data_IF_342388926975
#
_entry.id   IF_342388926975
#
_cell.length_a   1.000
_cell.length_b   1.000
_cell.length_c   1.000
_cell.angle_alpha   90.00
_cell.angle_beta   90.00
_cell.angle_gamma   90.00
#
_symmetry.space_group_name_H-M   'P 1'
#
loop_
_entity.id
_entity.type
_entity.pdbx_description
1 polymer ?
#
# COMPACT_ATOMS: atom_id res chain seq x y z
N UNK A 1 5.07 6.99 1.71
CA UNK A 1 3.55 8.17 2.05
C UNK A 1 3.16 7.55 4.15
N UNK A 2 2.58 8.42 4.42
CA UNK A 2 2.71 8.49 5.67
C UNK A 2 0.95 9.01 5.90
N UNK A 3 0.18 8.11 7.00
CA UNK A 3 -0.82 8.48 7.48
C UNK A 3 -1.33 9.36 8.98
N UNK A 4 -2.52 10.21 8.72
CA UNK A 4 -2.06 10.48 10.04
C UNK A 4 -4.07 10.37 10.19
N UNK A 5 -3.86 9.32 11.44
CA UNK A 5 -5.48 9.00 11.72
C UNK A 5 -5.72 9.48 12.99
N UNK A 6 -6.96 10.70 12.59
CA UNK A 6 -8.12 11.04 13.89
C UNK A 6 -9.17 10.33 14.15
N UNK A 7 -9.65 10.20 15.30
CA UNK A 7 -11.37 9.92 15.77
C UNK A 7 -12.08 11.27 15.31
N UNK A 8 -12.96 11.35 14.69
CA UNK A 8 -14.21 12.63 15.13
C UNK A 8 -15.24 12.44 15.47
N UNK A 9 -16.01 13.39 16.31
CA UNK A 9 -17.08 13.38 17.58
C UNK A 9 -17.89 13.46 16.09
N UNK A 10 -18.26 12.92 15.02
CA UNK A 10 -19.19 12.98 13.84
C UNK A 10 -19.62 11.35 13.43
N UNK A 11 -20.57 11.08 13.26
CA UNK A 11 -21.10 9.76 12.48
C UNK A 11 -20.33 9.68 10.94
N UNK A 12 -19.90 10.90 10.16
CA UNK A 12 -20.50 10.80 8.81
C UNK A 12 -19.03 11.91 8.68
N UNK A 13 -18.10 11.88 7.85
CA UNK A 13 -17.25 13.24 7.00
C UNK A 13 -16.96 13.35 5.93
N UNK A 14 -17.32 12.14 4.90
CA UNK A 14 -17.33 12.51 3.74
C UNK A 14 -18.29 11.44 2.70
N UNK A 15 -19.14 10.51 3.96
CA UNK A 15 -19.81 9.75 2.98
C UNK A 15 -19.16 8.48 2.20
N UNK A 16 -18.10 8.47 1.86
CA UNK A 16 -17.12 7.40 0.90
C UNK A 16 -16.00 6.91 1.49
N UNK A 17 -15.67 6.00 0.82
CA UNK A 17 -14.08 5.01 1.88
C UNK A 17 -12.91 5.62 1.58
N UNK A 18 -13.04 6.03 0.07
CA UNK A 18 -11.82 7.08 -0.20
C UNK A 18 -12.04 8.06 -0.83
N UNK A 19 -11.83 9.26 -0.78
CA UNK A 19 -12.45 10.22 -1.81
C UNK A 19 -10.56 10.89 -1.80
N UNK A 20 -9.97 11.19 -3.17
CA UNK A 20 -8.56 12.01 -3.49
C UNK A 20 -8.75 13.29 -3.63
N UNK A 21 -7.63 14.11 -3.38
CA UNK A 21 -7.59 15.62 -3.49
C UNK A 21 -6.62 15.53 -4.31
N UNK A 22 -6.79 16.18 -5.75
CA UNK A 22 -6.29 15.98 -6.69
C UNK A 22 -5.69 17.55 -7.20
N UNK A 23 -6.07 18.68 -6.56
CA UNK A 23 -5.70 20.08 -6.47
C UNK A 23 -3.87 19.78 -5.80
N UNK A 24 -3.26 20.94 -6.05
CA UNK A 24 -1.97 21.34 -5.49
C UNK A 24 -1.70 21.79 -4.33
N UNK A 25 -3.29 22.40 -3.81
CA UNK A 25 -3.55 23.02 -2.90
C UNK A 25 -3.53 22.63 -1.29
N UNK A 26 -3.71 21.71 -1.76
CA UNK A 26 -4.46 20.06 -0.65
C UNK A 26 -2.92 19.39 -0.37
N UNK A 27 -2.53 19.86 0.96
CA UNK A 27 -1.13 18.69 1.30
C UNK A 27 -1.23 17.04 1.48
N UNK A 28 -2.38 16.54 1.41
CA UNK A 28 -2.45 15.30 1.13
C UNK A 28 -3.74 14.93 0.06
N UNK A 29 -3.22 13.36 -0.32
CA UNK A 29 -3.48 12.85 -1.17
C UNK A 29 -4.91 12.34 -1.42
N UNK A 30 -5.22 11.81 -0.63
CA UNK A 30 -6.38 11.46 -0.22
C UNK A 30 -7.11 10.92 1.21
N UNK A 31 -8.39 10.78 1.41
CA UNK A 31 -8.46 11.09 3.18
C UNK A 31 -9.85 9.42 2.45
N UNK A 32 -9.44 8.72 3.51
CA UNK A 32 -9.66 7.33 3.96
C UNK A 32 -10.77 7.14 5.17
N UNK A 33 -12.10 7.13 4.53
CA UNK A 33 -13.18 7.49 6.15
C UNK A 33 -13.33 5.35 6.40
N UNK A 34 -12.73 4.98 6.87
CA UNK A 34 -12.30 3.57 7.21
C UNK A 34 -13.60 3.00 7.51
N UNK A 35 -15.02 3.18 8.10
CA UNK A 35 -16.01 2.54 8.63
C UNK A 35 -16.76 1.72 6.90
N UNK A 36 -16.78 3.39 5.81
CA UNK A 36 -17.22 2.88 4.75
C UNK A 36 -16.68 1.39 3.89
N UNK A 37 -15.51 1.07 4.41
CA UNK A 37 -15.24 -0.27 3.87
C UNK A 37 -16.40 -1.67 4.30
N UNK A 38 -16.99 -1.38 5.57
CA UNK A 38 -17.55 -2.37 6.26
C UNK A 38 -19.23 -1.74 6.53
N UNK A 39 -19.65 -0.83 5.30
CA UNK A 39 -21.28 -0.16 5.36
C UNK A 39 -21.23 0.64 6.37
N UNK A 40 -20.31 1.16 7.50
CA UNK A 40 -20.47 2.29 8.23
C UNK A 40 -21.38 1.81 9.65
N UNK A 41 -21.46 0.18 10.05
CA UNK A 41 -22.72 0.15 10.41
C UNK A 41 -21.68 -0.84 12.07
N UNK A 42 -22.46 -0.90 13.02
CA UNK A 42 -21.72 -1.82 14.30
C UNK A 42 -22.67 -3.41 14.01
N UNK A 43 -22.43 -4.56 15.06
CA UNK A 43 -22.51 -5.89 14.59
C UNK A 43 -23.67 -5.79 14.92
N UNK A 44 -25.00 -4.71 15.43
CA UNK A 44 -26.33 -5.08 15.55
C UNK A 44 -27.26 -4.41 14.63
N UNK A 45 -26.52 -3.92 13.44
CA UNK A 45 -26.54 -2.97 12.40
C UNK A 45 -26.73 -1.49 12.59
N UNK A 46 -26.27 -0.68 13.58
CA UNK A 46 -26.73 0.42 14.05
C UNK A 46 -25.82 1.44 13.37
N UNK A 47 -25.92 2.46 13.01
CA UNK A 47 -25.18 3.50 12.71
C UNK A 47 -23.83 4.20 13.22
N UNK A 48 -22.81 4.01 13.05
CA UNK A 48 -21.35 4.17 13.94
C UNK A 48 -21.79 5.76 14.32
N UNK A 49 -21.66 6.14 15.53
CA UNK A 49 -22.01 7.61 15.81
C UNK A 49 -20.68 8.39 15.78
N UNK A 50 -19.59 7.91 15.81
CA UNK A 50 -18.53 8.31 15.54
C UNK A 50 -17.53 7.94 14.27
N UNK A 51 -16.79 8.61 13.36
CA UNK A 51 -15.93 8.12 12.34
C UNK A 51 -14.55 8.26 12.43
N UNK A 52 -13.91 7.39 12.22
CA UNK A 52 -12.18 7.79 11.93
C UNK A 52 -11.94 7.31 10.45
N UNK A 53 -11.05 8.93 10.43
CA UNK A 53 -10.15 8.95 8.82
C UNK A 53 -9.28 8.94 9.31
N UNK A 54 -8.35 8.51 8.04
CA UNK A 54 -6.47 8.70 7.86
C UNK A 54 -6.44 9.81 6.70
N UNK A 55 -5.40 10.62 6.88
CA UNK A 55 -4.82 11.76 6.06
C UNK A 55 -3.78 10.99 5.22
N UNK A 56 -3.68 10.37 4.11
CA UNK A 56 -2.36 9.95 2.79
C UNK A 56 -1.64 11.40 2.61
N UNK A 57 -0.08 11.04 2.81
CA UNK A 57 0.35 11.80 2.39
C UNK A 57 1.87 11.28 1.82
N UNK A 58 1.71 12.03 0.50
CA UNK A 58 3.02 11.68 -0.29
C UNK A 58 4.54 12.32 0.35
N UNK A 59 5.10 11.28 0.61
CA UNK A 59 6.67 11.01 0.78
C UNK A 59 7.79 10.39 0.27
N UNK A 60 8.68 11.09 0.18
CA UNK A 60 10.12 11.01 -0.09
C UNK A 60 10.30 9.65 0.66
N UNK A 61 10.59 8.66 0.24
CA UNK A 61 11.66 7.55 1.21
C UNK A 61 12.95 7.38 1.63
N UNK A 62 13.23 7.47 3.10
CA UNK A 62 14.23 7.39 3.67
C UNK A 62 14.38 6.52 4.55
N UNK A 63 15.60 5.84 4.53
CA UNK A 63 16.45 4.69 5.43
C UNK A 63 15.30 4.75 6.90
N UNK A 64 14.88 3.57 7.06
CA UNK A 64 14.04 3.52 8.41
C UNK A 64 11.99 4.23 8.20
N UNK A 65 11.80 4.13 6.95
CA UNK A 65 10.59 4.08 6.08
C UNK A 65 10.21 2.75 5.47
N UNK A 66 8.69 2.89 5.84
CA UNK A 66 8.13 1.43 4.93
C UNK A 66 8.31 1.83 3.26
N UNK A 67 8.66 1.23 2.73
CA UNK A 67 8.96 1.35 1.42
C UNK A 67 7.64 0.55 0.45
N UNK A 68 6.70 1.67 0.15
CA UNK A 68 5.52 1.47 -0.36
C UNK A 68 5.53 1.05 -1.66
N UNK A 69 5.93 1.84 -2.91
CA UNK A 69 5.92 2.58 -3.87
C UNK A 69 7.09 2.39 -4.53
N UNK A 70 7.44 1.30 -5.59
CA UNK A 70 8.81 1.29 -6.27
C UNK A 70 8.55 2.78 -7.08
N UNK A 71 9.83 3.16 -7.74
CA UNK A 71 10.12 4.25 -8.57
C UNK A 71 10.78 3.97 -9.89
N UNK A 72 9.90 3.58 -10.87
CA UNK A 72 10.61 3.05 -11.68
C UNK A 72 10.89 4.26 -12.98
N UNK A 73 11.78 4.24 -12.56
CA UNK A 73 13.19 4.92 -13.78
C UNK A 73 14.18 4.39 -14.44
N UNK A 74 14.90 4.89 -14.95
CA UNK A 74 16.17 4.28 -15.86
C UNK A 74 17.13 3.93 -14.92
N UNK A 75 17.21 4.98 -13.72
CA UNK A 75 18.39 5.02 -12.85
C UNK A 75 18.05 3.64 -11.70
N UNK A 76 16.97 3.70 -11.47
CA UNK A 76 16.60 2.46 -10.40
C UNK A 76 16.08 1.25 -11.25
N UNK A 77 15.69 0.98 -12.16
CA UNK A 77 15.99 0.27 -13.43
C UNK A 77 17.02 -0.92 -13.31
N UNK A 78 18.40 0.11 -13.73
CA UNK A 78 19.58 -0.34 -14.02
C UNK A 78 20.07 -1.11 -12.83
N UNK A 79 19.97 -0.63 -11.36
CA UNK A 79 20.04 -0.71 -10.25
C UNK A 79 19.76 -2.17 -9.64
N UNK A 80 18.26 -2.07 -10.22
CA UNK A 80 17.25 -3.52 -10.16
C UNK A 80 18.26 -4.51 -10.51
N UNK A 81 18.62 -4.54 -11.48
CA UNK A 81 18.67 -5.53 -13.07
C UNK A 81 20.20 -5.69 -12.28
N UNK A 82 21.53 -4.90 -11.40
CA UNK A 82 22.41 -5.21 -11.10
C UNK A 82 22.04 -6.10 -9.78
N UNK A 83 21.30 -5.74 -8.93
CA UNK A 83 21.08 -6.89 -7.82
C UNK A 83 20.13 -7.77 -8.03
N UNK A 84 19.52 -8.00 -9.26
CA UNK A 84 19.08 -8.83 -9.77
C UNK A 84 19.65 -10.18 -10.48
N UNK A 85 21.22 -9.86 -10.94
CA UNK A 85 22.05 -10.58 -11.44
C UNK A 85 22.69 -11.34 -10.19
N UNK A 86 22.80 -10.74 -9.10
CA UNK A 86 23.11 -11.64 -7.87
C UNK A 86 22.37 -11.97 -7.18
N UNK A 87 21.38 -11.93 -6.97
CA UNK A 87 19.97 -12.63 -6.48
C UNK A 87 20.02 -14.12 -7.52
N UNK A 88 20.21 -14.15 -8.72
CA UNK A 88 20.61 -15.28 -9.57
C UNK A 88 21.26 -15.88 -9.64
N UNK A 89 22.30 -15.71 -8.58
CA UNK A 89 23.80 -16.31 -8.12
C UNK A 89 23.13 -17.16 -6.82
N UNK A 90 22.42 -16.64 -5.90
CA UNK A 90 22.34 -17.75 -5.06
C UNK A 90 21.10 -18.88 -5.33
N UNK A 91 21.79 -19.68 -5.05
CA UNK A 91 21.20 -21.41 -5.46
C UNK A 91 20.36 -21.77 -4.35
N UNK A 92 20.46 -21.33 -3.21
CA UNK A 92 19.57 -21.87 -1.91
C UNK A 92 18.28 -20.86 -1.14
N UNK A 93 18.38 -18.93 -1.96
CA UNK A 93 17.58 -18.45 -1.44
C UNK A 93 16.60 -17.86 -2.58
N UNK A 94 15.02 -18.44 -2.12
CA UNK A 94 14.44 -17.54 -3.15
C UNK A 94 13.77 -15.89 -3.08
N UNK A 95 14.03 -15.18 -4.01
CA UNK A 95 13.58 -14.10 -3.99
C UNK A 95 12.23 -13.62 -4.54
N UNK A 96 11.06 -13.29 -3.87
CA UNK A 96 9.79 -13.15 -4.88
C UNK A 96 8.85 -11.63 -4.07
N UNK A 97 7.72 -11.65 -3.96
CA UNK A 97 6.85 -10.64 -4.02
C UNK A 97 7.74 -8.86 -3.78
N UNK A 98 6.87 -8.23 -3.76
CA UNK A 98 6.80 -6.66 -3.54
C UNK A 98 8.44 -6.23 -3.34
N UNK A 99 9.07 -6.34 -2.45
CA UNK A 99 10.11 -6.00 -2.44
C UNK A 99 11.66 -6.98 -3.01
N UNK A 100 11.17 -8.19 -2.88
CA UNK A 100 12.69 -9.28 -2.85
C UNK A 100 12.46 -8.79 -4.97
N UNK A 101 11.16 -8.72 -5.17
CA UNK A 101 11.17 -8.32 -6.87
C UNK A 101 11.83 -7.09 -7.70
N UNK A 102 11.51 -5.79 -6.71
CA UNK A 102 11.16 -4.25 -6.44
C UNK A 102 10.08 -3.82 -8.04
N UNK A 103 9.35 -4.67 -7.60
CA UNK A 103 7.46 -4.28 -8.24
C UNK A 103 6.18 -4.19 -7.35
N UNK A 104 5.70 -3.25 -7.93
CA UNK A 104 4.54 -2.96 -7.35
C UNK A 104 3.43 -4.43 -7.59
N UNK A 105 2.95 -4.92 -6.52
CA UNK A 105 1.83 -5.96 -6.77
C UNK A 105 0.20 -5.48 -6.30
N UNK A 106 -0.70 -6.04 -6.61
CA UNK A 106 -2.04 -5.82 -5.79
C UNK A 106 -1.59 -7.73 -4.95
N UNK A 107 -2.36 -7.41 -4.30
CA UNK A 107 -2.59 -8.64 -3.65
C UNK A 107 -2.91 -10.15 -3.94
N UNK A 108 -4.36 -10.03 -5.12
CA UNK A 108 -4.20 -11.47 -6.05
C UNK A 108 -2.64 -11.44 -6.86
N UNK A 109 -2.09 -10.82 -7.15
CA UNK A 109 -0.73 -10.92 -8.18
C UNK A 109 0.24 -11.60 -7.58
N UNK A 110 0.29 -10.69 -6.43
CA UNK A 110 1.34 -11.70 -5.42
C UNK A 110 1.20 -12.85 -4.59
N UNK A 111 -0.05 -13.18 -4.26
CA UNK A 111 -0.96 -14.57 -4.39
C UNK A 111 0.01 -15.61 -5.44
N UNK A 112 -0.97 -15.05 -6.63
CA UNK A 112 -0.58 -16.33 -7.75
C UNK A 112 1.01 -16.36 -8.24
N UNK A 113 1.67 -15.27 -8.27
CA UNK A 113 2.96 -15.19 -8.02
C UNK A 113 4.43 -16.17 -7.13
N UNK A 114 3.11 -16.15 -5.49
CA UNK A 114 3.53 -17.02 -4.74
C UNK A 114 3.34 -18.35 -5.02
N UNK A 115 2.00 -18.70 -5.50
CA UNK A 115 1.60 -20.08 -5.94
C UNK A 115 2.11 -20.74 -6.85
N UNK A 116 3.02 -19.71 -7.55
CA UNK A 116 3.60 -20.20 -9.33
C UNK A 116 4.97 -20.73 -9.03
N UNK A 117 5.85 -20.05 -7.87
CA UNK A 117 7.06 -20.00 -7.16
C UNK A 117 7.05 -21.20 -6.93
N UNK A 118 6.10 -22.02 -5.91
CA UNK A 118 5.56 -23.04 -5.00
C UNK A 118 5.74 -23.93 -5.83
N UNK A 119 4.79 -24.11 -6.85
CA UNK A 119 4.86 -25.24 -7.27
C UNK A 119 6.15 -25.59 -8.36
N UNK A 120 6.89 -24.05 -8.91
CA UNK A 120 8.11 -24.18 -9.31
C UNK A 120 9.59 -25.30 -8.44
N UNK A 121 9.70 -24.49 -7.44
CA UNK A 121 10.50 -25.18 -6.31
C UNK A 121 10.30 -26.15 -5.50
N UNK A 122 9.18 -26.06 -4.62
CA UNK A 122 8.52 -27.33 -3.63
C UNK A 122 8.20 -28.62 -4.96
#
# INVERSE_FOLDING_TARGET
VRFETELLDQPNFQGNAAVNYTDRETPWTRIIEHKWFEFGKDAEGHDLPKTVISREFSSEWKPGDEPYYPVNDEKNGALYQAYKKLADEETRVIFGGRLGEYKYYDMDKVIASALEMSRRVL
#
